data_IF_443622665425
#
_entry.id   IF_443622665425
#
_cell.length_a   1.000
_cell.length_b   1.000
_cell.length_c   1.000
_cell.angle_alpha   90.00
_cell.angle_beta   90.00
_cell.angle_gamma   90.00
#
_symmetry.space_group_name_H-M   'P 1'
#
loop_
_entity.id
_entity.type
_entity.pdbx_description
1 polymer ?
#
# COMPACT_ATOMS: atom_id res chain seq x y z
N UNK A 1 -3.52 -13.75 16.47
CA UNK A 1 -4.04 -12.86 15.04
C UNK A 1 -2.29 -13.17 14.66
N UNK A 2 -2.30 -13.80 13.56
CA UNK A 2 -1.08 -14.02 12.67
C UNK A 2 -1.20 -12.69 11.37
N UNK A 3 -1.56 -11.62 11.85
CA UNK A 3 -1.14 -10.85 10.71
C UNK A 3 0.05 -9.92 10.49
N UNK A 4 0.62 -9.59 9.95
CA UNK A 4 1.86 -9.27 9.50
C UNK A 4 2.28 -7.72 9.54
N UNK A 5 0.75 -6.58 9.62
CA UNK A 5 0.85 -5.57 9.80
C UNK A 5 0.71 -5.38 11.46
N UNK A 6 -0.24 -6.07 11.76
CA UNK A 6 -0.72 -6.01 12.93
C UNK A 6 0.37 -6.33 14.00
N UNK A 7 1.42 -7.30 13.48
CA UNK A 7 2.80 -7.75 14.53
C UNK A 7 3.88 -6.65 13.14
N UNK A 8 3.99 -5.83 13.04
CA UNK A 8 4.77 -5.04 12.24
C UNK A 8 6.83 -5.04 12.60
N UNK A 9 7.14 -5.39 12.30
CA UNK A 9 8.37 -6.07 12.52
C UNK A 9 9.28 -4.70 11.88
N UNK A 10 9.63 -3.53 12.43
CA UNK A 10 10.61 -2.13 12.00
C UNK A 10 11.75 -2.60 11.67
N UNK A 11 12.63 -4.27 12.34
CA UNK A 11 14.00 -4.31 12.35
C UNK A 11 14.23 -4.90 10.99
N UNK A 12 12.97 -5.44 9.95
CA UNK A 12 13.13 -6.02 8.79
C UNK A 12 12.14 -5.18 7.60
N UNK A 13 11.53 -3.86 7.80
CA UNK A 13 10.54 -2.98 7.01
C UNK A 13 10.83 -2.10 7.13
N UNK A 14 10.69 -1.68 5.86
CA UNK A 14 11.36 -0.10 5.04
C UNK A 14 10.36 0.80 5.58
N UNK A 15 10.11 1.54 6.32
CA UNK A 15 9.23 2.54 7.01
C UNK A 15 9.34 3.92 6.05
N UNK A 16 8.79 4.64 4.85
CA UNK A 16 9.05 5.75 4.86
C UNK A 16 8.36 6.67 6.10
N UNK A 17 6.79 6.92 6.73
CA UNK A 17 6.35 7.26 7.71
C UNK A 17 5.15 6.60 8.57
N UNK A 18 5.22 7.03 9.40
CA UNK A 18 3.65 6.92 10.54
C UNK A 18 3.38 7.75 10.68
N UNK A 19 2.22 7.76 11.44
CA UNK A 19 1.50 8.57 12.21
C UNK A 19 0.72 8.05 12.96
N UNK A 20 -0.23 8.64 14.18
CA UNK A 20 -0.54 7.61 15.24
C UNK A 20 -1.23 6.33 14.69
N UNK A 21 -2.58 6.36 13.76
CA UNK A 21 -3.29 5.70 13.06
C UNK A 21 -3.01 4.60 12.00
N UNK A 22 -1.72 5.29 11.26
CA UNK A 22 -1.62 4.86 9.88
C UNK A 22 0.35 4.67 9.61
N UNK A 23 0.15 3.88 8.53
CA UNK A 23 1.86 3.34 8.27
C UNK A 23 2.29 3.17 7.22
N UNK A 24 2.51 3.98 6.48
CA UNK A 24 3.75 3.92 5.34
C UNK A 24 4.97 3.04 4.72
N UNK A 25 4.94 2.23 4.33
CA UNK A 25 6.05 1.36 4.01
C UNK A 25 5.76 0.63 2.63
N UNK A 26 7.35 0.23 2.62
CA UNK A 26 7.50 -0.63 1.05
C UNK A 26 7.25 -1.76 1.06
N UNK A 27 6.55 -2.31 -0.02
CA UNK A 27 5.96 -3.61 -0.12
C UNK A 27 7.01 -4.79 -0.09
N UNK A 28 7.16 -6.18 0.36
CA UNK A 28 7.47 -7.34 0.52
C UNK A 28 6.78 -8.44 -0.19
N UNK A 29 7.06 -9.13 -1.22
CA UNK A 29 8.01 -8.69 -2.96
C UNK A 29 7.41 -7.57 -2.84
N UNK A 30 8.02 -6.34 -3.74
CA UNK A 30 7.85 -5.56 -4.44
C UNK A 30 7.06 -5.85 -5.56
N UNK A 31 5.79 -4.78 -6.55
CA UNK A 31 6.16 -5.21 -8.20
C UNK A 31 6.56 -4.67 -8.74
N UNK A 32 7.28 -3.31 -8.42
CA UNK A 32 8.46 -2.80 -8.90
C UNK A 32 9.54 -2.07 -7.66
N UNK A 33 10.30 -1.35 -8.06
CA UNK A 33 11.07 -0.75 -7.17
C UNK A 33 10.33 1.14 -6.82
N UNK A 34 10.39 0.76 -5.07
CA UNK A 34 9.42 1.42 -4.81
C UNK A 34 7.49 1.53 -4.26
N UNK A 35 7.49 0.12 -4.70
CA UNK A 35 5.88 -0.13 -4.56
C UNK A 35 6.17 0.14 -3.04
N UNK A 36 5.10 0.61 -2.20
CA UNK A 36 4.61 0.94 -1.23
C UNK A 36 3.45 0.82 -0.81
N UNK A 37 3.08 0.72 0.75
CA UNK A 37 1.56 -0.03 1.12
C UNK A 37 1.26 1.22 2.26
N UNK A 38 0.14 1.46 2.32
CA UNK A 38 -0.42 2.63 3.07
C UNK A 38 -1.25 1.58 4.19
N UNK A 39 -1.24 1.71 5.16
CA UNK A 39 -2.23 0.76 5.81
C UNK A 39 -2.46 1.17 7.04
N UNK A 40 -3.93 1.33 7.61
CA UNK A 40 -4.03 1.24 9.38
C UNK A 40 -3.55 0.46 10.21
N UNK A 41 -2.86 0.98 11.21
CA UNK A 41 -1.90 0.44 12.28
C UNK A 41 -3.42 -0.57 13.27
N UNK A 42 -4.33 -0.64 12.97
CA UNK A 42 -6.02 -1.14 13.30
C UNK A 42 -5.82 -2.46 12.49
N UNK A 43 -6.60 -3.20 12.95
CA UNK A 43 -7.01 -4.81 11.92
C UNK A 43 -8.51 -4.39 11.37
N UNK A 44 -8.83 -3.54 10.25
CA UNK A 44 -9.94 -3.79 9.76
C UNK A 44 -9.80 -4.49 8.34
N UNK A 45 -10.42 -4.60 7.44
CA UNK A 45 -10.64 -5.58 6.19
C UNK A 45 -10.89 -4.82 5.34
N UNK A 46 -11.77 -3.75 5.43
CA UNK A 46 -12.15 -2.65 4.14
C UNK A 46 -11.82 -1.40 4.22
N UNK A 47 -12.13 -0.43 3.40
CA UNK A 47 -11.75 1.18 3.74
C UNK A 47 -13.08 1.82 4.67
N UNK A 48 -14.10 0.92 4.28
CA UNK A 48 -15.00 1.50 4.91
C UNK A 48 -15.22 0.95 6.40
N UNK A 49 -14.43 0.12 6.67
CA UNK A 49 -13.98 0.30 8.03
C UNK A 49 -13.60 1.25 8.98
N UNK A 50 -13.01 2.36 8.27
CA UNK A 50 -12.01 3.22 8.80
C UNK A 50 -13.06 3.94 9.96
N UNK A 51 -12.59 4.00 11.21
CA UNK A 51 -13.54 5.02 12.04
C UNK A 51 -13.13 6.70 11.34
N UNK A 52 -14.41 7.35 11.89
CA UNK A 52 -14.98 8.61 11.52
C UNK A 52 -14.09 9.19 11.84
N UNK A 53 -13.64 9.07 13.27
CA UNK A 53 -12.55 10.33 13.72
C UNK A 53 -10.96 9.56 12.67
N UNK A 54 -10.63 8.97 12.02
CA UNK A 54 -9.71 9.32 11.74
C UNK A 54 -9.74 9.23 9.81
N UNK A 55 -10.59 10.01 9.77
CA UNK A 55 -11.02 10.11 7.99
C UNK A 55 -10.19 11.62 6.97
N UNK A 56 -9.84 12.34 8.46
CA UNK A 56 -9.15 13.12 8.38
C UNK A 56 -7.73 12.93 8.44
N UNK A 57 -7.20 12.22 9.09
CA UNK A 57 -6.22 12.28 8.84
C UNK A 57 -5.51 10.86 8.05
N UNK A 58 -6.60 9.95 7.47
CA UNK A 58 -6.60 8.93 6.73
C UNK A 58 -6.48 9.56 4.88
N UNK A 59 -7.29 10.88 4.87
CA UNK A 59 -6.86 11.89 3.65
C UNK A 59 -5.54 12.56 3.76
N UNK A 60 -4.87 13.50 5.01
CA UNK A 60 -3.82 13.37 5.12
C UNK A 60 -2.37 13.06 4.85
N UNK A 61 -2.72 11.72 5.12
CA UNK A 61 -1.50 10.18 4.77
C UNK A 61 -1.95 10.20 3.56
N UNK A 62 -3.08 9.72 2.61
CA UNK A 62 -3.25 9.76 1.32
C UNK A 62 -2.23 10.42 0.40
N UNK A 63 -2.57 11.81 0.88
CA UNK A 63 -2.14 13.07 0.32
C UNK A 63 -1.02 12.45 0.44
N UNK A 64 -0.01 12.76 1.08
CA UNK A 64 1.44 12.30 1.87
C UNK A 64 2.08 11.63 0.78
N UNK A 65 1.72 10.20 1.12
CA UNK A 65 2.05 9.08 0.42
C UNK A 65 2.34 9.44 -1.20
N UNK A 66 0.61 10.04 -1.76
CA UNK A 66 1.08 10.51 -3.26
C UNK A 66 2.15 11.42 -3.20
N UNK A 67 2.23 12.01 -2.92
CA UNK A 67 3.48 12.82 -3.06
C UNK A 67 4.89 12.68 -2.80
N UNK A 68 5.03 11.71 -1.80
CA UNK A 68 5.92 11.30 -1.55
C UNK A 68 6.94 10.19 -2.59
N UNK A 69 5.84 9.26 -3.11
CA UNK A 69 6.40 8.56 -4.69
C UNK A 69 6.66 8.94 -5.49
N UNK A 70 5.73 10.08 -6.00
CA UNK A 70 6.34 10.67 -6.78
C UNK A 70 7.43 11.52 -6.82
N UNK A 71 7.75 12.27 -5.88
CA UNK A 71 9.05 13.28 -5.63
C UNK A 71 9.97 12.39 -5.76
N UNK A 72 10.12 10.94 -4.91
CA UNK A 72 10.92 10.40 -5.04
C UNK A 72 11.08 9.66 -6.45
N UNK A 73 10.31 8.58 -6.68
CA UNK A 73 10.49 7.87 -7.97
C UNK A 73 10.46 8.57 -9.54
N UNK A 74 9.80 10.12 -9.39
CA UNK A 74 9.04 11.12 -10.67
C UNK A 74 8.59 10.32 -10.98
N UNK A 75 7.72 9.82 -10.67
CA UNK A 75 6.38 8.96 -11.57
C UNK A 75 5.57 9.11 -10.68
N UNK A 76 3.69 9.71 -10.77
CA UNK A 76 3.12 9.52 -10.91
C UNK A 76 2.53 8.15 -10.06
N UNK A 77 2.39 7.85 -8.94
CA UNK A 77 1.73 6.04 -8.75
C UNK A 77 0.62 5.77 -9.33
N UNK A 78 0.65 4.28 -9.98
CA UNK A 78 -0.81 3.91 -10.14
C UNK A 78 -1.20 3.33 -8.62
N UNK A 79 -2.26 3.84 -8.38
CA UNK A 79 -3.01 3.23 -6.43
C UNK A 79 -4.51 2.75 -6.79
N UNK A 80 -4.44 1.40 -5.85
CA UNK A 80 -5.70 0.55 -5.90
C UNK A 80 -5.36 -0.40 -4.89
N UNK A 81 -6.61 -0.98 -4.31
CA UNK A 81 -7.10 -1.70 -3.36
C UNK A 81 -7.54 -2.96 -3.88
N UNK A 82 -7.08 -4.23 -3.53
CA UNK A 82 -7.51 -5.13 -3.56
C UNK A 82 -8.57 -5.62 -3.24
N UNK A 83 -9.79 -6.04 -3.83
CA UNK A 83 -10.69 -6.64 -2.80
C UNK A 83 -10.41 -7.67 -1.79
N UNK A 84 -11.39 -7.81 -1.16
CA UNK A 84 -11.09 -8.45 0.36
C UNK A 84 -10.78 -9.72 0.35
N UNK A 85 -11.29 -10.58 -0.91
CA UNK A 85 -10.77 -11.25 -1.12
C UNK A 85 -9.72 -12.19 -1.74
N UNK A 86 -9.17 -10.97 -2.43
CA UNK A 86 -8.04 -11.23 -3.30
C UNK A 86 -6.57 -10.77 -2.39
N UNK A 87 -7.07 -9.82 -1.29
CA UNK A 87 -5.89 -9.65 -0.50
C UNK A 87 -4.92 -10.88 0.18
N UNK A 88 -3.83 -10.38 -0.01
CA UNK A 88 -2.83 -11.86 0.25
C UNK A 88 -2.31 -11.93 1.83
N UNK A 89 -2.32 -10.42 2.20
CA UNK A 89 -2.42 -9.88 3.53
C UNK A 89 -3.64 -9.68 3.78
N UNK A 90 -4.32 -10.54 5.06
CA UNK A 90 -5.87 -9.99 5.47
C UNK A 90 -5.95 -8.78 6.40
N UNK A 91 -5.38 -7.61 5.58
CA UNK A 91 -5.49 -6.95 6.77
C UNK A 91 -5.57 -5.58 4.92
N UNK A 92 -6.36 -3.96 5.38
CA UNK A 92 -6.69 -3.33 4.24
C UNK A 92 -5.38 -2.18 4.09
N UNK A 93 -4.94 -2.33 2.99
CA UNK A 93 -3.84 -1.21 2.48
C UNK A 93 -4.23 -0.75 0.95
N UNK A 94 -3.59 0.15 0.64
CA UNK A 94 -3.70 0.65 -0.34
C UNK A 94 -2.21 0.70 -1.39
N UNK A 95 -2.25 0.02 -2.49
CA UNK A 95 -1.16 -0.30 -2.59
C UNK A 95 -0.56 1.29 -3.76
N UNK A 96 0.53 1.67 -3.64
CA UNK A 96 1.28 3.22 -4.23
C UNK A 96 2.56 2.21 -5.36
N UNK A 97 2.23 1.79 -6.12
CA UNK A 97 2.76 1.80 -7.90
C UNK A 97 3.51 2.81 -8.52
N UNK A 98 4.86 3.27 -8.43
CA UNK A 98 5.44 4.05 -9.29
C UNK A 98 5.51 3.81 -10.41
N UNK A 99 5.48 4.42 -11.45
CA UNK A 99 5.59 3.66 -13.36
C UNK A 99 4.61 4.54 -14.17
N UNK A 100 4.79 4.00 -15.28
CA UNK A 100 3.84 3.99 -16.49
C UNK A 100 3.19 3.15 -16.54
N UNK A 101 1.83 3.01 -15.98
CA UNK A 101 0.85 1.97 -16.19
C UNK A 101 -0.24 2.02 -17.92
N UNK A 102 0.29 2.17 -18.60
CA UNK A 102 -0.82 2.11 -19.94
C UNK A 102 -1.55 0.80 -19.42
N UNK A 103 -2.29 0.95 -20.96
CA UNK A 103 -3.65 -0.14 -20.83
C UNK A 103 -2.53 -1.46 -20.67
N UNK A 104 -1.59 -1.76 -21.47
CA UNK A 104 -1.16 -2.85 -21.48
C UNK A 104 0.20 -2.99 -19.95
N UNK A 105 0.29 -2.22 -19.68
CA UNK A 105 1.10 -2.09 -18.46
C UNK A 105 0.39 -2.65 -16.98
N UNK A 106 -0.79 -2.57 -16.99
CA UNK A 106 -1.44 -2.88 -15.95
C UNK A 106 -1.73 -4.40 -16.05
N UNK A 107 -2.03 -4.64 -17.26
CA UNK A 107 -2.36 -6.40 -17.97
C UNK A 107 -0.83 -6.77 -17.86
N UNK A 108 0.25 -6.54 -18.25
CA UNK A 108 1.78 -7.05 -18.30
C UNK A 108 2.40 -6.96 -16.79
N UNK A 109 1.98 -6.27 -15.78
CA UNK A 109 2.69 -6.46 -14.27
C UNK A 109 1.59 -7.82 -13.74
N UNK A 110 0.52 -7.88 -14.12
CA UNK A 110 -0.49 -8.73 -13.37
C UNK A 110 0.19 -9.77 -13.82
N UNK A 111 -0.04 -10.21 -15.14
CA UNK A 111 0.54 -11.04 -15.83
C UNK A 111 1.97 -11.57 -15.29
N UNK A 112 3.05 -11.21 -15.22
CA UNK A 112 4.78 -11.45 -15.16
C UNK A 112 4.41 -11.78 -13.42
N UNK A 113 3.48 -11.43 -12.88
CA UNK A 113 3.42 -11.51 -11.22
C UNK A 113 2.48 -13.15 -11.14
N UNK A 114 1.12 -13.50 -11.89
CA UNK A 114 1.13 -15.01 -12.23
C UNK A 114 2.14 -15.85 -12.43
N UNK A 115 2.68 -15.53 -13.84
CA UNK A 115 3.82 -16.02 -14.18
C UNK A 115 5.02 -16.96 -13.73
N UNK A 116 5.23 -16.34 -12.94
CA UNK A 116 6.47 -16.37 -11.45
C UNK A 116 6.08 -16.97 -10.60
N UNK A 117 5.00 -17.88 -10.51
CA UNK A 117 4.87 -18.78 -9.22
C UNK A 117 4.54 -20.08 -9.89
#
# INVERSE_FOLDING_TARGET
MKCIICKFNYKYETVYFETENFIFFEAKPPIVVGHALLAPKMHIRTEIEIPKNYIEEYNLVKIRAYKLITKKYKYAPLIFINPPQQQSVKHFHINYVPGIFGISGVKNALTAVLNNK
#
